data_IF_246199768377
#
_entry.id   IF_246199768377
#
_cell.length_a   1.000
_cell.length_b   1.000
_cell.length_c   1.000
_cell.angle_alpha   90.00
_cell.angle_beta   90.00
_cell.angle_gamma   90.00
#
_symmetry.space_group_name_H-M   'P 1'
#
loop_
_entity.id
_entity.type
_entity.pdbx_description
1 polymer ?
#
# COMPACT_ATOMS: atom_id res chain seq x y z
N UNK A 1 17.81 6.85 1.27
CA UNK A 1 16.77 8.38 2.19
C UNK A 1 15.96 9.22 1.22
N UNK A 2 14.89 9.60 1.87
CA UNK A 2 13.93 10.41 0.85
C UNK A 2 14.44 12.30 1.36
N UNK A 3 14.57 12.84 0.44
CA UNK A 3 14.49 13.62 0.54
C UNK A 3 14.03 15.16 0.65
N UNK A 4 12.50 14.43 0.19
CA UNK A 4 10.98 15.16 0.56
C UNK A 4 10.20 14.63 -0.32
N UNK A 5 9.28 14.83 0.15
CA UNK A 5 7.69 13.86 0.06
C UNK A 5 6.72 15.14 -0.28
N UNK A 6 5.52 14.98 -0.72
CA UNK A 6 4.36 15.93 -0.87
C UNK A 6 3.29 15.02 -0.75
N UNK A 7 1.60 16.02 -0.72
CA UNK A 7 0.72 15.05 -0.69
C UNK A 7 -0.36 16.17 -0.90
N UNK A 8 -1.44 15.79 -1.73
CA UNK A 8 -1.88 14.45 -2.33
C UNK A 8 -0.39 13.77 -3.41
N UNK A 9 -0.63 12.35 -3.43
CA UNK A 9 0.63 12.15 -4.64
C UNK A 9 -0.22 11.72 -6.01
N UNK A 10 -1.04 12.63 -7.10
CA UNK A 10 -1.72 12.33 -8.00
C UNK A 10 -1.61 11.49 -8.80
N UNK A 11 -0.45 10.91 -8.86
CA UNK A 11 -0.35 9.45 -8.97
C UNK A 11 -1.35 8.01 -8.35
N UNK A 12 -1.59 8.36 -7.31
CA UNK A 12 -2.99 7.89 -6.74
C UNK A 12 -3.95 8.31 -6.97
N UNK A 13 -4.80 7.51 -7.95
CA UNK A 13 -6.03 7.70 -8.26
C UNK A 13 -7.00 7.48 -7.79
N UNK A 14 -8.11 7.61 -7.43
CA UNK A 14 -9.54 6.62 -6.80
C UNK A 14 -9.19 4.95 -6.86
N UNK A 15 -8.99 4.55 -8.01
CA UNK A 15 -8.80 3.43 -8.49
C UNK A 15 -7.67 2.56 -8.66
N UNK A 16 -6.72 2.90 -8.41
CA UNK A 16 -5.50 2.61 -7.75
C UNK A 16 -5.36 2.91 -6.15
N UNK A 17 -6.34 3.69 -5.76
CA UNK A 17 -5.65 3.24 -4.27
C UNK A 17 -7.04 2.38 -3.78
N UNK A 18 -8.20 1.72 -4.71
CA UNK A 18 -8.54 0.64 -4.63
C UNK A 18 -8.12 -0.24 -4.17
N UNK A 19 -7.26 -0.22 -5.78
CA UNK A 19 -6.67 -1.77 -6.26
C UNK A 19 -5.55 -1.58 -4.80
N UNK A 20 -4.63 -0.77 -4.56
CA UNK A 20 -4.07 -1.05 -3.15
C UNK A 20 -4.42 -1.70 -1.99
N UNK A 21 -6.02 -0.95 -1.64
CA UNK A 21 -6.26 -1.87 -0.64
C UNK A 21 -6.63 -3.17 -0.68
N UNK A 22 -7.03 -3.36 -1.42
CA UNK A 22 -7.72 -4.75 -2.17
C UNK A 22 -6.77 -5.82 -2.28
N UNK A 23 -5.72 -5.49 -3.39
CA UNK A 23 -4.28 -6.06 -3.52
C UNK A 23 -3.25 -6.50 -2.45
N UNK A 24 -3.03 -5.24 -1.54
CA UNK A 24 -1.75 -5.19 -0.66
C UNK A 24 -2.16 -5.09 0.75
N UNK A 25 -3.14 -3.96 0.77
CA UNK A 25 -3.19 -3.16 2.22
C UNK A 25 -4.21 -4.63 3.26
N UNK A 26 -5.43 -4.95 2.90
CA UNK A 26 -6.14 -6.23 3.43
C UNK A 26 -5.70 -7.29 3.19
N UNK A 27 -5.21 -7.88 2.09
CA UNK A 27 -4.37 -9.08 2.11
C UNK A 27 -2.86 -9.21 3.59
N UNK A 28 -2.42 -7.89 3.66
CA UNK A 28 -1.31 -7.94 4.45
C UNK A 28 -1.76 -8.03 5.99
N UNK A 29 -2.90 -7.17 6.00
CA UNK A 29 -3.66 -7.34 7.96
C UNK A 29 -4.47 -8.21 7.72
N UNK A 30 -4.66 -8.60 7.08
CA UNK A 30 -5.71 -10.43 6.85
C UNK A 30 -4.35 -11.41 7.29
N UNK A 31 -3.78 -11.24 6.61
CA UNK A 31 -2.65 -12.09 6.24
C UNK A 31 -1.99 -12.55 8.11
N UNK A 32 -1.63 -11.20 8.53
CA UNK A 32 -1.09 -10.96 9.94
C UNK A 32 -2.18 -11.68 10.87
N UNK A 33 -3.40 -11.23 10.73
CA UNK A 33 -4.64 -11.89 11.82
C UNK A 33 -4.50 -12.84 11.95
N UNK A 34 -4.72 -13.64 10.52
CA UNK A 34 -5.01 -15.08 10.63
C UNK A 34 -3.53 -15.81 10.97
N UNK A 35 -2.03 -15.74 11.04
CA UNK A 35 -1.32 -16.12 11.59
C UNK A 35 -1.41 -15.96 13.00
N UNK A 36 -2.60 -15.19 13.48
CA UNK A 36 -2.23 -15.27 15.26
C UNK A 36 -2.07 -14.33 15.68
N UNK A 37 -1.03 -13.17 14.34
CA UNK A 37 -0.35 -11.72 14.93
C UNK A 37 -1.07 -10.53 14.37
N UNK A 38 -2.10 -10.47 15.06
CA UNK A 38 -3.19 -9.06 14.90
C UNK A 38 -2.23 -7.63 14.75
N UNK A 39 -1.49 -7.09 13.26
CA UNK A 39 -0.69 -5.86 14.10
C UNK A 39 -1.81 -4.82 14.01
N UNK A 40 -1.53 -4.20 15.10
CA UNK A 40 -2.14 -2.24 15.84
C UNK A 40 -0.88 -1.38 15.78
N UNK A 41 -0.76 -0.27 14.95
CA UNK A 41 -0.07 0.54 14.34
C UNK A 41 0.17 1.31 13.39
N UNK A 42 1.02 2.00 12.67
CA UNK A 42 1.42 1.96 11.50
C UNK A 42 2.18 1.66 10.23
N UNK A 43 0.73 1.09 9.22
CA UNK A 43 2.07 0.34 8.01
C UNK A 43 2.04 1.00 7.09
N UNK A 44 3.35 1.40 7.04
CA UNK A 44 4.06 2.15 5.75
C UNK A 44 4.31 1.66 4.43
N UNK A 45 3.47 1.31 3.74
CA UNK A 45 3.94 0.40 2.44
C UNK A 45 4.53 1.38 1.10
N UNK A 46 5.86 0.61 0.79
CA UNK A 46 6.62 1.66 -0.16
C UNK A 46 5.66 0.90 -1.20
N UNK A 47 5.12 1.81 -2.28
CA UNK A 47 4.70 1.37 -3.35
C UNK A 47 5.22 1.49 -4.72
N UNK A 48 5.53 0.52 -5.73
CA UNK A 48 5.69 1.32 -7.16
C UNK A 48 4.57 1.09 -7.98
N UNK A 49 3.76 2.03 -8.57
CA UNK A 49 2.61 2.14 -9.11
C UNK A 49 3.17 2.16 -11.08
N UNK A 50 2.92 0.48 -11.72
CA UNK A 50 3.49 0.88 -13.64
C UNK A 50 2.11 1.80 -14.04
N UNK A 51 3.09 1.55 -15.20
CA UNK A 51 2.22 2.33 -16.20
C UNK A 51 0.77 2.30 -16.44
N UNK A 52 0.32 0.85 -16.13
CA UNK A 52 -1.10 0.19 -16.27
C UNK A 52 -1.98 0.47 -15.10
N UNK A 53 -1.17 1.22 -13.87
CA UNK A 53 -2.14 1.66 -12.87
C UNK A 53 -1.86 0.48 -11.57
N UNK A 54 -0.85 -0.57 -11.97
CA UNK A 54 -0.83 -1.72 -11.21
C UNK A 54 0.12 -1.56 -10.11
N UNK A 55 -0.37 -1.75 -8.82
CA UNK A 55 0.24 -1.53 -7.19
C UNK A 55 1.13 -2.44 -7.17
N UNK A 56 2.63 -2.16 -6.69
CA UNK A 56 3.67 -3.31 -6.68
C UNK A 56 4.33 -2.99 -5.03
N UNK A 57 4.37 -4.12 -4.45
CA UNK A 57 5.16 -3.37 -3.06
C UNK A 57 6.51 -3.75 -3.45
N UNK A 58 7.35 -2.52 -2.61
CA UNK A 58 8.47 -2.18 -2.38
C UNK A 58 9.45 -2.97 -1.13
N UNK A 59 8.33 -2.67 -0.20
CA UNK A 59 8.75 -3.33 1.27
C UNK A 59 7.26 -2.95 2.17
#
# INVERSE_FOLDING_TARGET
GGMGAYSPAPVVTPDIQQRVMDEVIYPTVNGMAAEGNVYTGFLYAGLMIAADGTPKVLE
#
